data_IF_208212709030
#
_entry.id   IF_208212709030
#
_cell.length_a   1.000
_cell.length_b   1.000
_cell.length_c   1.000
_cell.angle_alpha   90.00
_cell.angle_beta   90.00
_cell.angle_gamma   90.00
#
_symmetry.space_group_name_H-M   'P 1'
#
loop_
_entity.id
_entity.type
_entity.pdbx_description
1 polymer ?
#
# COMPACT_ATOMS: atom_id res chain seq x y z
N UNK A 1 3.07 20.10 11.20
CA UNK A 1 2.30 20.18 10.20
C UNK A 1 2.39 21.43 9.18
N UNK A 2 3.78 22.25 9.57
CA UNK A 2 3.79 23.59 8.95
C UNK A 2 5.01 23.44 8.36
N UNK A 3 5.22 22.06 7.39
CA UNK A 3 6.36 21.61 6.48
C UNK A 3 6.35 22.49 5.37
N UNK A 4 6.53 22.32 4.50
CA UNK A 4 6.26 22.39 2.95
C UNK A 4 5.99 21.24 2.52
N UNK A 5 6.88 20.10 3.09
CA UNK A 5 6.27 18.74 2.50
C UNK A 5 4.87 18.33 2.95
N UNK A 6 4.33 18.74 3.81
CA UNK A 6 2.98 18.69 3.97
C UNK A 6 1.88 19.29 2.77
N UNK A 7 2.91 19.52 2.08
CA UNK A 7 1.94 20.05 0.67
C UNK A 7 2.47 19.49 -0.65
N UNK A 8 1.85 19.07 -1.24
CA UNK A 8 2.16 18.33 -2.49
C UNK A 8 1.26 18.63 -3.76
N UNK A 9 1.52 19.40 -5.03
CA UNK A 9 0.23 19.05 -5.87
C UNK A 9 -0.26 21.00 -5.98
N UNK A 10 0.44 21.31 -4.72
CA UNK A 10 -0.70 22.67 -4.45
C UNK A 10 -1.63 22.66 -3.40
N UNK A 11 -1.78 21.22 -2.43
CA UNK A 11 -2.70 21.44 -1.70
C UNK A 11 -2.27 19.78 -0.39
N UNK A 12 -2.77 20.23 0.95
CA UNK A 12 -2.25 19.58 2.07
C UNK A 12 -2.43 17.72 1.27
N UNK A 13 -1.39 17.15 1.77
CA UNK A 13 -1.54 15.34 1.32
C UNK A 13 -2.52 14.68 1.98
N UNK A 14 -3.05 14.96 3.18
CA UNK A 14 -4.37 14.80 4.07
C UNK A 14 -5.43 14.82 3.57
N UNK A 15 -5.59 15.51 2.59
CA UNK A 15 -6.85 15.57 1.70
C UNK A 15 -6.83 14.74 0.45
N UNK A 16 -5.58 13.96 0.14
CA UNK A 16 -5.26 12.84 -0.75
C UNK A 16 -5.41 11.63 -0.07
N UNK A 17 -5.25 11.60 1.50
CA UNK A 17 -5.62 10.32 2.21
C UNK A 17 -6.80 10.02 2.49
N UNK A 18 -7.74 11.56 2.93
CA UNK A 18 -8.97 11.29 2.69
C UNK A 18 -9.97 10.76 2.02
N UNK A 19 -9.47 11.48 0.95
CA UNK A 19 -10.09 11.25 -0.17
C UNK A 19 -10.33 9.31 -0.82
N UNK A 20 -8.73 9.14 -0.89
CA UNK A 20 -8.32 8.03 -0.88
C UNK A 20 -8.79 6.88 -0.12
N UNK A 21 -8.98 7.29 1.32
CA UNK A 21 -9.05 6.32 1.95
C UNK A 21 -10.90 5.58 2.04
N UNK A 22 -11.31 7.42 2.49
CA UNK A 22 -12.97 7.29 1.85
C UNK A 22 -13.87 6.65 1.10
N UNK A 23 -13.04 6.25 -0.50
CA UNK A 23 -12.98 5.45 -1.70
C UNK A 23 -13.42 3.83 -1.06
N UNK A 24 -11.69 3.69 -0.50
CA UNK A 24 -11.42 2.06 -0.09
C UNK A 24 -12.67 1.60 1.14
N UNK A 25 -13.27 2.40 1.84
CA UNK A 25 -14.09 2.27 2.79
C UNK A 25 -15.15 1.91 2.28
N UNK A 26 -15.64 2.54 0.92
CA UNK A 26 -17.06 2.59 0.32
C UNK A 26 -16.84 1.15 -0.33
N UNK A 27 -15.18 0.72 -0.57
CA UNK A 27 -15.77 -0.32 -1.95
C UNK A 27 -15.50 -1.20 -0.84
N UNK A 28 -14.96 -1.89 0.34
CA UNK A 28 -14.75 -2.63 1.63
C UNK A 28 -15.96 -3.06 1.60
N UNK A 29 -17.25 -1.76 2.06
CA UNK A 29 -18.56 -2.28 2.19
C UNK A 29 -18.99 -2.90 0.76
N UNK A 30 -19.08 -2.48 -0.28
CA UNK A 30 -19.35 -3.00 -1.40
C UNK A 30 -19.04 -4.36 -2.13
N UNK A 31 -17.52 -4.80 -0.94
CA UNK A 31 -17.21 -6.46 -1.12
C UNK A 31 -17.75 -7.21 -0.55
N UNK A 32 -18.02 -6.06 1.06
CA UNK A 32 -18.96 -7.33 2.32
C UNK A 32 -20.33 -7.36 1.55
N UNK A 33 -21.22 -6.52 0.69
CA UNK A 33 -22.63 -7.17 -0.32
C UNK A 33 -22.36 -7.78 -0.97
N UNK A 34 -20.92 -8.55 -1.22
CA UNK A 34 -20.70 -9.40 -2.15
C UNK A 34 -20.90 -8.79 -3.79
N UNK A 35 -20.59 -8.11 -3.57
CA UNK A 35 -20.39 -7.01 -5.04
C UNK A 35 -19.19 -7.54 -5.61
N UNK A 36 -19.52 -8.16 -6.51
CA UNK A 36 -18.24 -8.69 -7.65
C UNK A 36 -17.40 -7.46 -8.54
N UNK A 37 -16.37 -7.54 -8.78
CA UNK A 37 -15.44 -6.79 -9.43
C UNK A 37 -14.64 -7.12 -10.46
N UNK A 38 -14.79 -6.16 -11.57
CA UNK A 38 -14.12 -6.91 -13.12
C UNK A 38 -12.56 -6.98 -12.59
N UNK A 39 -12.22 -7.51 -13.39
CA UNK A 39 -10.40 -7.78 -13.67
C UNK A 39 -9.59 -6.76 -13.53
N UNK A 40 -10.13 -5.55 -14.09
CA UNK A 40 -9.84 -3.84 -14.66
C UNK A 40 -9.32 -3.63 -13.38
N UNK A 41 -10.20 -3.42 -12.32
CA UNK A 41 -10.19 -2.49 -11.20
C UNK A 41 -9.47 -3.57 -10.18
N UNK A 42 -9.20 -4.58 -10.21
CA UNK A 42 -8.36 -5.09 -9.43
C UNK A 42 -6.85 -4.49 -9.90
N UNK A 43 -6.24 -4.01 -11.31
CA UNK A 43 -5.42 -4.02 -11.99
C UNK A 43 -5.25 -2.37 -11.76
N UNK A 44 -6.09 -1.52 -11.86
CA UNK A 44 -6.49 -0.36 -11.35
C UNK A 44 -6.03 0.19 -9.98
N UNK A 45 -7.14 -1.16 -8.56
CA UNK A 45 -6.43 -0.91 -7.55
C UNK A 45 -4.63 -1.19 -7.12
N UNK A 46 -4.41 -2.07 -7.66
CA UNK A 46 -2.98 -2.12 -7.35
C UNK A 46 -1.85 -1.32 -8.21
N UNK A 47 -1.95 -1.03 -9.60
CA UNK A 47 -1.62 0.39 -9.41
C UNK A 47 -1.53 1.55 -9.14
N UNK A 48 -2.70 1.91 -8.63
CA UNK A 48 -2.86 3.20 -7.70
C UNK A 48 -2.35 2.59 -6.38
N UNK A 49 -2.14 1.81 -5.74
CA UNK A 49 -1.75 1.17 -4.23
C UNK A 49 -0.66 1.38 -4.35
N UNK A 50 0.10 0.61 -5.31
CA UNK A 50 1.89 0.84 -5.89
C UNK A 50 2.32 2.49 -5.83
N UNK A 51 1.56 3.24 -6.72
CA UNK A 51 2.00 4.67 -6.28
C UNK A 51 1.58 5.26 -5.41
N UNK A 52 1.24 4.92 -4.40
CA UNK A 52 -0.07 5.78 -2.92
C UNK A 52 1.66 4.67 -1.95
N UNK A 53 1.90 3.71 -2.32
CA UNK A 53 3.27 2.94 -1.40
C UNK A 53 4.54 4.04 -1.79
N UNK A 54 4.84 3.78 -3.08
CA UNK A 54 5.92 4.81 -3.81
C UNK A 54 5.83 6.21 -2.94
N UNK A 55 4.67 6.81 -3.01
CA UNK A 55 4.75 8.05 -2.89
C UNK A 55 4.90 8.19 -1.26
N UNK A 56 4.72 7.42 -0.09
CA UNK A 56 4.83 7.51 1.14
C UNK A 56 5.99 7.43 1.17
N UNK A 57 6.72 5.77 0.85
CA UNK A 57 8.54 6.28 1.14
C UNK A 57 9.31 7.38 0.62
N UNK A 58 8.73 8.14 -0.77
CA UNK A 58 8.91 9.09 -1.00
C UNK A 58 8.93 10.25 0.60
N UNK A 59 7.96 10.60 1.02
CA UNK A 59 7.40 11.64 2.27
C UNK A 59 8.34 10.95 3.41
N UNK A 60 8.25 9.88 3.48
CA UNK A 60 9.27 9.09 4.69
C UNK A 60 10.56 9.47 4.42
N UNK A 61 11.61 8.99 2.90
CA UNK A 61 12.57 9.65 2.68
C UNK A 61 12.72 11.17 3.15
N UNK A 62 11.92 11.94 2.83
CA UNK A 62 12.17 13.80 2.76
C UNK A 62 12.16 13.80 4.30
N UNK A 63 10.84 12.96 5.50
CA UNK A 63 10.69 13.24 6.61
C UNK A 63 11.89 12.86 7.61
N UNK A 64 12.54 11.88 7.06
CA UNK A 64 13.96 11.10 8.34
C UNK A 64 14.95 11.82 7.53
N UNK A 65 15.34 11.90 6.29
CA UNK A 65 16.55 12.81 6.08
C UNK A 65 16.37 14.33 5.96
N UNK A 66 15.84 14.87 5.92
CA UNK A 66 15.85 16.41 6.13
C UNK A 66 15.16 16.79 7.68
N UNK A 67 14.24 16.19 8.06
CA UNK A 67 13.91 16.81 9.35
C UNK A 67 14.05 15.69 10.73
N UNK A 68 14.47 14.66 10.52
CA UNK A 68 14.81 13.76 11.32
C UNK A 68 13.80 13.44 12.77
N UNK A 69 12.86 13.14 11.75
CA UNK A 69 11.38 12.93 13.13
C UNK A 69 10.57 11.79 12.19
N UNK A 70 9.51 11.22 12.41
CA UNK A 70 8.79 10.20 11.53
C UNK A 70 7.48 10.48 11.98
N UNK A 71 6.69 11.09 11.71
CA UNK A 71 5.06 10.82 11.85
C UNK A 71 4.01 10.10 12.05
N UNK A 72 3.65 9.70 13.56
CA UNK A 72 3.40 8.24 13.31
C UNK A 72 1.87 8.13 12.61
N UNK A 73 1.18 9.66 12.02
CA UNK A 73 0.18 9.09 11.15
C UNK A 73 0.15 9.19 9.76
N UNK A 74 1.39 9.60 9.08
CA UNK A 74 1.81 8.92 7.92
C UNK A 74 2.15 7.41 7.95
N UNK A 75 3.01 6.91 9.41
CA UNK A 75 3.12 5.42 9.38
C UNK A 75 1.93 5.34 9.45
N UNK A 76 0.77 5.30 10.13
CA UNK A 76 -0.47 4.61 9.51
C UNK A 76 -0.90 4.28 8.65
N UNK A 77 -0.99 5.68 7.65
CA UNK A 77 -1.69 5.79 6.43
C UNK A 77 -0.70 4.65 5.34
N UNK A 78 0.60 4.65 5.64
CA UNK A 78 1.87 3.85 4.87
C UNK A 78 1.59 2.31 5.28
N UNK A 79 1.03 2.13 6.15
CA UNK A 79 0.85 0.91 6.60
C UNK A 79 -0.35 0.21 6.20
N UNK A 80 -1.46 0.92 6.35
CA UNK A 80 -2.78 0.41 5.73
C UNK A 80 -2.59 0.50 4.25
N UNK A 81 -2.04 1.35 3.43
CA UNK A 81 -1.75 1.26 2.14
C UNK A 81 -1.39 0.01 1.35
N UNK A 82 -0.20 -0.68 2.36
CA UNK A 82 0.59 -1.37 1.95
C UNK A 82 -0.26 -2.98 2.01
N UNK A 83 -1.17 -2.61 3.13
CA UNK A 83 -2.17 -4.19 3.65
C UNK A 83 -3.49 -3.83 2.61
N UNK A 84 -3.63 -2.81 1.90
CA UNK A 84 -4.29 -2.98 0.42
C UNK A 84 -3.72 -3.40 -0.64
N UNK A 85 -2.67 -2.97 -0.95
CA UNK A 85 -1.24 -3.44 -1.86
C UNK A 85 -1.32 -5.11 -2.14
N UNK A 86 -1.38 -5.66 -0.83
CA UNK A 86 -0.98 -7.12 -0.33
C UNK A 86 -2.46 -7.66 -0.92
N UNK A 87 -3.50 -7.55 -0.43
CA UNK A 87 -4.85 -8.06 -0.62
C UNK A 87 -5.16 -7.58 -2.42
N UNK A 88 -5.26 -6.80 -3.32
CA UNK A 88 -5.11 -6.12 -4.35
C UNK A 88 -4.40 -6.92 -5.04
N UNK A 89 -3.12 -7.52 -4.91
CA UNK A 89 -2.49 -8.07 -5.59
C UNK A 89 -2.29 -9.47 -5.40
N UNK A 90 -2.69 -10.25 -3.91
CA UNK A 90 -2.89 -11.34 -3.89
C UNK A 90 -4.21 -11.90 -4.98
N UNK A 91 -5.23 -10.91 -5.05
CA UNK A 91 -6.46 -11.25 -5.94
C UNK A 91 -5.88 -11.38 -7.36
N UNK A 92 -5.28 -10.26 -7.99
CA UNK A 92 -4.91 -10.88 -9.13
C UNK A 92 -4.17 -11.75 -9.37
N UNK A 93 -3.10 -12.62 -8.28
CA UNK A 93 -1.90 -13.26 -8.31
C UNK A 93 -3.16 -14.60 -8.65
N UNK A 94 -4.22 -15.00 -7.74
CA UNK A 94 -5.20 -15.73 -7.42
C UNK A 94 -5.75 -15.96 -8.79
N UNK A 95 -5.90 -14.56 -9.53
CA UNK A 95 -6.93 -14.71 -10.85
C UNK A 95 -5.80 -15.25 -12.17
N UNK A 96 -4.88 -14.95 -11.75
CA UNK A 96 -3.61 -15.26 -12.90
C UNK A 96 -3.38 -16.71 -12.63
N UNK A 97 -3.43 -17.27 -11.37
CA UNK A 97 -3.08 -18.42 -11.20
C UNK A 97 -4.45 -19.34 -11.52
N UNK A 98 -5.28 -19.12 -11.55
CA UNK A 98 -6.62 -20.00 -12.42
C UNK A 98 -6.51 -19.80 -14.24
N UNK A 99 -6.05 -18.75 -14.36
CA UNK A 99 -6.05 -19.04 -15.80
C UNK A 99 -4.73 -19.81 -16.39
N UNK A 100 -3.80 -19.64 -15.63
CA UNK A 100 -2.17 -19.97 -16.24
C UNK A 100 -2.32 -21.11 -16.46
N UNK A 101 -1.73 -22.13 -17.32
CA UNK A 101 -1.51 -23.70 -17.60
C UNK A 101 -0.36 -23.74 -17.03
N UNK A 102 0.85 -23.06 -17.21
CA UNK A 102 1.90 -23.17 -16.80
C UNK A 102 2.70 -23.37 -15.67
N UNK A 103 3.20 -24.74 -15.16
CA UNK A 103 3.56 -25.09 -14.06
C UNK A 103 4.58 -24.07 -13.10
N UNK A 104 5.04 -23.67 -14.29
CA UNK A 104 6.28 -22.80 -14.07
C UNK A 104 5.79 -21.63 -13.18
N UNK A 105 5.15 -20.76 -13.79
CA UNK A 105 4.17 -19.78 -13.34
C UNK A 105 3.00 -19.73 -12.17
N UNK A 106 2.51 -21.09 -12.40
CA UNK A 106 2.34 -21.64 -10.80
C UNK A 106 2.78 -21.60 -9.81
N UNK A 107 3.74 -22.13 -9.88
CA UNK A 107 5.05 -22.01 -8.66
C UNK A 107 5.80 -20.74 -8.38
N UNK A 108 5.87 -19.51 -9.64
CA UNK A 108 6.24 -18.19 -9.07
C UNK A 108 4.93 -17.72 -8.39
N UNK A 109 3.72 -17.88 -8.99
CA UNK A 109 2.69 -17.22 -7.74
C UNK A 109 2.65 -17.55 -6.22
N UNK A 110 3.12 -19.01 -6.03
CA UNK A 110 2.57 -19.43 -4.88
C UNK A 110 3.65 -19.00 -4.06
N UNK A 111 5.05 -19.21 -4.65
CA UNK A 111 6.11 -18.25 -3.73
C UNK A 111 6.02 -16.41 -3.80
N UNK A 112 5.41 -15.89 -4.46
CA UNK A 112 5.32 -14.78 -4.58
C UNK A 112 4.03 -14.58 -3.31
N UNK A 113 3.30 -15.36 -2.86
CA UNK A 113 2.14 -14.84 -2.02
C UNK A 113 2.79 -15.96 -0.74
N UNK A 114 3.57 -16.16 -0.78
CA UNK A 114 4.28 -17.00 0.75
C UNK A 114 5.10 -16.33 1.18
N UNK A 115 6.01 -15.18 0.29
CA UNK A 115 7.01 -14.66 0.99
C UNK A 115 6.61 -13.06 1.00
N UNK A 116 5.50 -12.95 0.79
CA UNK A 116 4.81 -11.53 1.01
C UNK A 116 4.34 -11.44 2.42
N UNK A 117 4.02 -11.96 2.96
CA UNK A 117 4.05 -11.64 4.81
C UNK A 117 5.16 -11.68 5.17
N UNK A 118 6.36 -12.44 5.21
CA UNK A 118 7.68 -12.39 5.69
C UNK A 118 8.62 -10.67 5.47
N UNK A 119 8.07 -10.01 3.89
CA UNK A 119 8.05 -9.21 3.74
C UNK A 119 7.57 -7.92 4.38
N UNK A 120 6.56 -8.25 4.31
CA UNK A 120 5.41 -7.25 5.46
C UNK A 120 5.85 -6.85 6.67
N UNK A 121 6.52 -7.98 7.48
CA UNK A 121 6.87 -8.04 8.77
C UNK A 121 8.26 -7.86 9.24
N UNK A 122 8.83 -7.80 7.67
CA UNK A 122 10.56 -7.54 8.10
C UNK A 122 10.16 -5.44 7.51
N UNK A 123 9.25 -5.33 6.58
CA UNK A 123 9.08 -3.68 6.64
C UNK A 123 8.58 -3.31 7.53
N UNK A 124 7.85 -3.86 8.60
CA UNK A 124 7.13 -3.10 9.27
C UNK A 124 8.16 -2.81 10.73
N UNK A 125 8.91 -3.93 11.00
CA UNK A 125 10.25 -4.27 11.61
C UNK A 125 10.95 -2.95 11.59
N UNK A 126 11.39 -2.90 10.39
CA UNK A 126 12.24 -1.65 9.85
C UNK A 126 11.46 -0.24 10.00
N UNK A 127 10.41 -0.09 9.70
CA UNK A 127 9.55 0.99 9.99
C UNK A 127 9.15 1.54 11.45
N UNK A 128 9.03 0.87 12.28
CA UNK A 128 9.11 0.52 13.62
C UNK A 128 10.21 1.17 14.01
N UNK A 129 11.11 0.04 14.28
CA UNK A 129 12.83 0.41 14.22
C UNK A 129 13.32 1.82 13.82
N UNK A 130 13.18 2.27 12.39
CA UNK A 130 13.26 4.17 12.01
C UNK A 130 12.76 4.49 13.01
N UNK A 131 11.38 4.65 13.72
CA UNK A 131 10.55 5.51 14.15
C UNK A 131 10.72 5.45 15.85
N UNK A 132 11.36 4.56 16.46
CA UNK A 132 12.42 4.61 17.47
C UNK A 132 13.71 4.68 17.71
N UNK A 133 14.56 4.70 16.77
CA UNK A 133 15.81 4.88 16.38
C UNK A 133 16.30 6.71 16.13
N UNK A 134 15.16 7.30 15.70
CA UNK A 134 15.33 8.59 15.64
C UNK A 134 16.78 8.74 14.82
N UNK A 135 16.67 7.90 13.57
CA UNK A 135 17.49 8.14 12.60
C UNK A 135 16.69 8.90 10.87
#
# INVERSE_FOLDING_TARGET
MLSEQAEVFGFPNSLIGIATFAIMIALSVAMFLQVEFPKLFWQLLVLGTSLAVVFCHWLAFQTIFEIGALCPYCMVAWVATLLVLSVGLRELLQKRNELTTDESEKVAIKTIAKWMLPLHILWATLLVGAAFLGV
#
